data_IF_766651201841
#
_entry.id   IF_766651201841
#
_cell.length_a   1.000
_cell.length_b   1.000
_cell.length_c   1.000
_cell.angle_alpha   90.00
_cell.angle_beta   90.00
_cell.angle_gamma   90.00
#
_symmetry.space_group_name_H-M   'P 1'
#
loop_
_entity.id
_entity.type
_entity.pdbx_description
1 polymer ?
#
# COMPACT_ATOMS: atom_id res chain seq x y z
N UNK A 1 12.87 24.79 -21.49
CA UNK A 1 12.35 23.18 -21.13
C UNK A 1 13.33 22.11 -22.29
N UNK A 2 14.08 22.57 -23.61
CA UNK A 2 14.98 22.03 -23.69
C UNK A 2 16.21 21.16 -22.46
N UNK A 3 16.84 22.17 -22.54
CA UNK A 3 17.56 21.94 -21.14
C UNK A 3 17.48 21.03 -20.03
N UNK A 4 15.81 20.45 -19.95
CA UNK A 4 15.30 20.24 -18.75
C UNK A 4 15.99 18.89 -18.76
N UNK A 5 16.44 18.02 -17.37
CA UNK A 5 16.99 16.71 -17.07
C UNK A 5 16.14 15.76 -17.32
N UNK A 6 14.84 16.33 -17.41
CA UNK A 6 13.73 15.33 -17.44
C UNK A 6 13.23 14.86 -18.87
N UNK A 7 13.62 15.75 -19.99
CA UNK A 7 13.46 15.58 -21.30
C UNK A 7 14.60 14.73 -21.84
N UNK A 8 14.14 13.62 -22.64
CA UNK A 8 14.90 12.55 -23.14
C UNK A 8 15.14 12.72 -23.95
N UNK A 9 16.90 12.59 -24.20
CA UNK A 9 18.33 13.25 -24.77
C UNK A 9 17.85 13.35 -26.80
N UNK A 10 17.56 11.56 -26.67
CA UNK A 10 17.00 11.68 -28.01
C UNK A 10 15.75 12.56 -28.62
N UNK A 11 14.97 13.06 -28.07
CA UNK A 11 14.02 14.48 -28.93
C UNK A 11 14.77 16.23 -28.65
N UNK A 12 15.80 16.30 -27.76
CA UNK A 12 16.35 17.52 -27.64
C UNK A 12 16.81 18.22 -28.73
N UNK A 13 16.93 17.47 -30.03
CA UNK A 13 17.32 17.91 -31.25
C UNK A 13 16.07 18.32 -31.99
N UNK A 14 15.27 17.88 -31.49
CA UNK A 14 13.90 17.43 -32.75
C UNK A 14 13.16 18.97 -32.07
N UNK A 15 13.25 18.91 -30.55
CA UNK A 15 12.80 20.37 -29.92
C UNK A 15 13.19 21.72 -30.05
N UNK A 16 15.07 21.81 -30.47
CA UNK A 16 15.34 22.87 -30.94
C UNK A 16 15.26 23.40 -32.33
N UNK A 17 14.48 22.19 -33.55
CA UNK A 17 13.82 22.83 -34.35
C UNK A 17 12.22 23.57 -34.63
N UNK A 18 11.95 23.57 -33.04
CA UNK A 18 10.85 24.69 -32.75
C UNK A 18 10.93 26.29 -32.35
N UNK A 19 12.36 26.31 -32.13
CA UNK A 19 12.84 27.48 -32.22
C UNK A 19 12.26 28.94 -32.93
N UNK A 20 12.77 28.42 -34.27
CA UNK A 20 12.41 29.73 -35.20
C UNK A 20 10.80 29.45 -35.49
N UNK A 21 10.13 28.36 -35.56
CA UNK A 21 8.36 28.31 -35.78
C UNK A 21 7.90 28.98 -34.59
N UNK A 22 8.18 29.07 -33.18
CA UNK A 22 7.55 29.83 -32.56
C UNK A 22 7.88 31.23 -32.26
N UNK A 23 9.33 31.30 -32.78
CA UNK A 23 9.62 32.60 -32.67
C UNK A 23 8.70 33.96 -33.62
N UNK A 24 8.42 33.05 -35.10
CA UNK A 24 7.42 33.66 -35.92
C UNK A 24 6.29 33.51 -35.46
N UNK A 25 5.16 32.67 -34.98
CA UNK A 25 4.03 32.54 -33.95
C UNK A 25 3.90 33.75 -33.07
N UNK A 26 5.21 34.55 -32.62
CA UNK A 26 5.66 35.29 -31.48
C UNK A 26 5.22 36.49 -32.41
N UNK A 27 5.72 36.65 -33.59
CA UNK A 27 5.88 37.70 -34.16
C UNK A 27 4.73 38.33 -34.79
N UNK A 28 3.88 37.17 -35.01
CA UNK A 28 2.19 36.90 -35.67
C UNK A 28 1.40 37.54 -34.37
N UNK A 29 1.82 36.60 -33.56
CA UNK A 29 0.52 36.87 -32.27
C UNK A 29 1.19 36.52 -30.47
N UNK A 30 1.45 37.44 -30.14
CA UNK A 30 1.96 38.08 -28.97
C UNK A 30 1.25 37.36 -27.44
N UNK A 31 0.13 36.86 -28.02
CA UNK A 31 -1.44 36.51 -27.09
C UNK A 31 -0.40 34.95 -26.64
N UNK A 32 0.96 34.66 -27.22
CA UNK A 32 1.26 33.68 -26.81
C UNK A 32 1.85 32.97 -25.91
N UNK A 33 2.68 33.71 -25.19
CA UNK A 33 3.00 34.23 -23.82
C UNK A 33 2.01 34.56 -23.06
N UNK A 34 0.83 35.25 -22.80
CA UNK A 34 -0.36 35.82 -22.24
C UNK A 34 -1.62 34.97 -22.10
N UNK A 35 -1.92 34.42 -23.20
CA UNK A 35 -3.11 33.49 -23.53
C UNK A 35 -2.65 32.25 -22.32
N UNK A 36 -3.37 31.41 -22.09
CA UNK A 36 -3.38 30.07 -21.07
C UNK A 36 -4.27 28.86 -22.02
N UNK A 37 -4.83 29.45 -23.22
CA UNK A 37 -4.94 28.54 -24.07
C UNK A 37 -5.07 28.60 -25.33
N UNK A 38 -3.68 29.69 -25.68
CA UNK A 38 -2.93 29.57 -27.09
C UNK A 38 -2.50 28.19 -27.79
N UNK A 39 -2.76 27.99 -28.67
CA UNK A 39 -2.61 26.58 -29.75
C UNK A 39 -1.10 26.18 -29.40
N UNK A 40 -0.17 27.33 -30.33
CA UNK A 40 1.38 26.73 -30.05
C UNK A 40 1.38 26.61 -28.69
N UNK A 41 1.07 27.14 -27.70
CA UNK A 41 1.72 26.74 -26.37
C UNK A 41 1.43 25.55 -25.53
N UNK A 42 0.45 25.37 -25.83
CA UNK A 42 -0.74 23.89 -25.74
C UNK A 42 0.71 22.86 -26.40
N UNK A 43 0.56 22.76 -28.00
CA UNK A 43 0.81 21.68 -28.71
C UNK A 43 3.17 21.87 -28.01
N UNK A 44 3.59 22.97 -27.59
CA UNK A 44 5.19 22.74 -26.55
C UNK A 44 4.60 22.08 -25.31
N UNK A 45 3.61 22.31 -24.58
CA UNK A 45 3.52 21.63 -23.42
C UNK A 45 3.35 20.29 -23.45
N UNK A 46 2.33 19.67 -24.22
CA UNK A 46 2.18 18.58 -24.60
C UNK A 46 3.52 17.61 -25.60
N UNK A 47 4.00 18.51 -26.16
CA UNK A 47 5.41 17.54 -26.65
C UNK A 47 6.44 17.46 -25.35
N UNK A 48 6.54 18.48 -24.43
CA UNK A 48 7.33 18.78 -23.28
C UNK A 48 6.81 17.62 -22.41
N UNK A 49 5.44 17.40 -21.83
CA UNK A 49 4.86 16.38 -21.14
C UNK A 49 5.52 14.82 -21.50
N UNK A 50 5.14 14.74 -22.90
CA UNK A 50 5.28 13.35 -23.82
C UNK A 50 6.59 13.17 -23.90
N UNK A 51 7.28 13.63 -23.69
CA UNK A 51 9.06 13.57 -24.02
C UNK A 51 9.95 13.64 -22.68
N UNK A 52 8.87 13.39 -21.58
CA UNK A 52 9.56 12.95 -19.95
C UNK A 52 10.71 11.85 -20.03
N UNK A 53 11.42 11.57 -19.47
CA UNK A 53 12.14 10.15 -19.65
C UNK A 53 11.45 8.85 -18.94
N UNK A 54 11.06 9.57 -18.18
CA UNK A 54 9.65 8.85 -17.21
C UNK A 54 8.71 7.96 -17.70
N UNK A 55 8.19 8.73 -18.28
CA UNK A 55 7.11 8.34 -19.22
C UNK A 55 6.88 6.85 -19.51
N UNK A 56 5.95 6.08 -19.16
CA UNK A 56 6.06 4.96 -19.55
C UNK A 56 5.56 4.54 -21.23
N UNK A 57 5.08 5.42 -21.94
CA UNK A 57 4.61 5.12 -23.26
C UNK A 57 5.94 5.97 -23.98
N UNK A 58 7.17 6.31 -23.83
CA UNK A 58 7.65 7.77 -24.38
C UNK A 58 8.32 6.89 -25.78
N UNK A 59 9.03 5.44 -25.73
CA UNK A 59 9.23 4.65 -27.22
C UNK A 59 7.76 4.61 -27.90
N UNK A 60 7.11 4.41 -27.31
CA UNK A 60 5.47 4.47 -28.50
C UNK A 60 5.36 5.76 -29.07
N UNK A 61 5.38 7.19 -27.99
CA UNK A 61 5.36 8.52 -28.29
C UNK A 61 5.98 8.83 -29.40
N UNK A 62 7.17 8.69 -29.16
CA UNK A 62 8.56 9.16 -30.13
C UNK A 62 8.49 9.47 -31.31
N UNK A 63 7.51 8.29 -32.68
CA UNK A 63 7.33 8.58 -34.01
C UNK A 63 6.24 9.65 -33.88
N UNK A 64 5.41 10.00 -32.92
CA UNK A 64 4.01 11.30 -32.86
C UNK A 64 4.69 12.24 -32.64
N UNK A 65 5.19 12.57 -31.73
CA UNK A 65 6.36 13.42 -30.97
C UNK A 65 7.13 14.10 -32.11
N UNK A 66 7.95 13.58 -33.01
CA UNK A 66 8.96 13.66 -33.95
C UNK A 66 7.92 14.30 -35.43
N UNK A 67 7.22 13.19 -35.61
CA UNK A 67 5.86 13.81 -36.58
C UNK A 67 5.49 15.21 -36.38
N UNK A 68 4.49 15.52 -35.49
CA UNK A 68 4.09 16.44 -34.75
C UNK A 68 5.11 18.15 -34.79
N UNK A 69 6.41 17.51 -34.03
CA UNK A 69 7.59 18.77 -34.51
C UNK A 69 7.60 19.05 -36.02
N UNK A 70 7.99 18.18 -36.75
CA UNK A 70 7.96 17.87 -38.55
C UNK A 70 7.29 18.84 -38.86
N UNK A 71 5.80 18.63 -38.76
CA UNK A 71 4.60 19.09 -39.04
C UNK A 71 4.45 20.79 -39.20
N UNK A 72 4.69 21.07 -37.58
CA UNK A 72 4.92 21.99 -37.24
C UNK A 72 6.18 23.12 -37.58
N UNK A 73 6.91 22.29 -38.10
CA UNK A 73 8.50 23.27 -38.98
C UNK A 73 8.17 23.41 -40.81
N UNK A 74 7.80 22.54 -41.12
CA UNK A 74 7.14 22.16 -42.14
C UNK A 74 6.00 23.19 -43.04
N UNK A 75 4.96 23.09 -42.16
CA UNK A 75 3.30 23.65 -42.67
C UNK A 75 3.56 25.05 -42.05
N UNK A 76 4.66 25.38 -41.30
CA UNK A 76 4.77 26.59 -40.33
C UNK A 76 3.77 26.69 -39.44
N UNK A 77 4.32 27.36 -37.88
CA UNK A 77 3.78 27.15 -36.65
C UNK A 77 2.60 28.25 -36.44
N UNK A 78 2.43 29.03 -38.10
CA UNK A 78 1.39 30.34 -38.13
C UNK A 78 0.13 29.11 -38.37
N UNK A 79 0.00 28.79 -38.98
CA UNK A 79 -1.09 27.87 -39.50
C UNK A 79 -1.99 27.44 -38.36
N UNK A 80 -2.95 28.11 -38.36
CA UNK A 80 -4.36 27.48 -37.17
C UNK A 80 -4.16 26.64 -37.55
N UNK A 81 -5.00 25.87 -38.39
CA UNK A 81 -5.24 24.43 -39.03
C UNK A 81 -4.33 23.48 -38.64
N UNK A 82 -3.11 23.46 -39.06
CA UNK A 82 -1.86 22.79 -38.44
C UNK A 82 -1.76 22.65 -37.04
N UNK A 83 -2.08 24.19 -36.50
CA UNK A 83 -1.85 24.14 -35.04
C UNK A 83 -2.89 22.92 -34.60
N UNK A 84 -4.27 23.67 -34.79
CA UNK A 84 -4.84 22.43 -34.19
C UNK A 84 -5.02 21.56 -34.41
N UNK A 85 -4.97 20.67 -35.61
CA UNK A 85 -4.60 19.17 -35.89
C UNK A 85 -3.48 18.79 -35.26
N UNK A 86 -2.32 19.57 -34.83
CA UNK A 86 -0.94 18.99 -33.86
C UNK A 86 -1.63 18.60 -32.33
N UNK A 87 -2.57 19.94 -32.55
CA UNK A 87 -3.00 19.98 -30.61
C UNK A 87 -3.41 18.82 -30.48
N UNK A 88 -4.49 18.73 -31.26
CA UNK A 88 -5.41 17.28 -31.48
C UNK A 88 -4.75 15.91 -31.03
N UNK A 89 -3.89 15.50 -31.91
CA UNK A 89 -3.11 14.66 -31.81
C UNK A 89 -2.43 14.25 -30.29
N UNK A 90 -1.88 15.48 -30.23
CA UNK A 90 -0.92 15.23 -28.82
C UNK A 90 -1.97 14.93 -27.83
N UNK A 91 -3.06 16.03 -27.73
CA UNK A 91 -3.81 16.03 -26.61
C UNK A 91 -4.30 13.94 -26.38
N UNK A 92 -5.53 13.77 -27.39
CA UNK A 92 -5.11 12.06 -27.36
C UNK A 92 -3.94 11.12 -26.71
N UNK A 93 -2.74 11.47 -27.04
CA UNK A 93 -2.00 11.22 -26.25
C UNK A 93 -1.51 11.29 -24.48
N UNK A 94 -1.77 12.62 -24.56
CA UNK A 94 -1.77 12.93 -22.93
C UNK A 94 -2.76 12.71 -22.10
N UNK A 95 -4.51 12.58 -23.04
CA UNK A 95 -5.23 11.64 -22.32
C UNK A 95 -4.83 10.44 -22.08
N UNK A 96 -4.61 10.12 -23.00
CA UNK A 96 -3.76 8.12 -22.29
C UNK A 96 -2.75 7.77 -21.14
N UNK A 97 -2.10 9.47 -21.05
CA UNK A 97 -0.58 9.04 -20.46
C UNK A 97 -1.31 9.51 -19.05
N UNK A 98 -2.62 10.48 -18.97
CA UNK A 98 -3.20 10.86 -17.59
C UNK A 98 -3.94 9.58 -17.04
N UNK A 99 -4.91 8.67 -17.90
CA UNK A 99 -5.38 7.58 -17.56
C UNK A 99 -4.57 6.69 -16.78
N UNK A 100 -3.37 6.94 -17.48
CA UNK A 100 -2.22 5.71 -16.71
C UNK A 100 -1.91 6.30 -15.76
N UNK A 101 -1.31 7.17 -15.74
CA UNK A 101 -0.86 8.04 -14.31
C UNK A 101 -1.84 7.13 -13.31
N UNK A 102 -3.08 7.93 -13.59
CA UNK A 102 -4.30 7.29 -12.58
C UNK A 102 -4.46 6.42 -12.23
N UNK A 103 -4.30 5.54 -13.38
CA UNK A 103 -4.61 3.87 -12.99
C UNK A 103 -3.45 3.20 -11.92
N UNK A 104 -2.19 4.08 -12.32
CA UNK A 104 -0.89 3.35 -11.54
C UNK A 104 -1.40 3.61 -9.93
N UNK A 105 -1.50 5.28 -9.72
CA UNK A 105 -2.13 5.64 -8.66
C UNK A 105 -3.15 4.89 -7.79
N UNK A 106 -4.11 4.64 -8.57
CA UNK A 106 -5.06 4.12 -7.42
C UNK A 106 -4.67 2.44 -7.36
N UNK A 107 -3.85 1.91 -8.26
CA UNK A 107 -3.19 0.57 -8.23
C UNK A 107 -2.58 0.52 -6.76
N UNK A 108 -1.38 1.51 -7.00
CA UNK A 108 -0.22 2.04 -5.38
C UNK A 108 -1.51 2.46 -3.91
N UNK A 109 -2.50 3.00 -4.44
CA UNK A 109 -3.64 3.56 -2.97
C UNK A 109 -4.08 1.85 -2.83
N UNK A 110 -4.99 1.32 -3.10
CA UNK A 110 -4.97 0.11 -2.99
C UNK A 110 -4.24 -1.05 -2.46
N UNK A 111 -3.34 -1.34 -3.34
CA UNK A 111 -2.65 -2.36 -2.68
C UNK A 111 -2.35 -1.58 -1.26
N UNK A 112 -1.44 -0.12 -1.25
CA UNK A 112 -1.03 0.12 0.48
C UNK A 112 -2.58 -0.17 1.49
N UNK A 113 -3.69 0.46 1.05
CA UNK A 113 -5.25 0.04 1.85
C UNK A 113 -4.97 -1.63 1.95
N UNK A 114 -4.75 -2.24 1.07
CA UNK A 114 -5.00 -3.96 1.21
C UNK A 114 -3.81 -4.26 2.20
N UNK A 115 -2.63 -3.99 2.04
CA UNK A 115 -1.33 -3.98 3.23
C UNK A 115 -1.51 -3.98 4.63
N UNK A 116 -2.15 -2.75 5.10
CA UNK A 116 -3.20 -2.07 6.12
C UNK A 116 -4.00 -2.75 6.58
N UNK A 117 -5.14 -3.17 5.82
CA UNK A 117 -5.91 -4.49 6.45
C UNK A 117 -5.79 -5.67 7.01
N UNK A 118 -4.43 -5.75 6.32
CA UNK A 118 -3.43 -7.57 6.80
C UNK A 118 -2.79 -7.35 7.55
N UNK A 119 -2.04 -5.90 8.00
CA UNK A 119 -1.72 -5.62 9.06
C UNK A 119 -2.42 -5.13 10.35
N UNK A 120 -3.34 -4.41 10.49
CA UNK A 120 -4.44 -4.45 11.62
C UNK A 120 -4.69 -5.72 11.68
N UNK A 121 -5.26 -7.08 10.84
CA UNK A 121 -6.15 -8.50 10.69
C UNK A 121 -5.12 -9.04 11.92
N UNK A 122 -3.32 -9.08 11.53
CA UNK A 122 -2.55 -9.68 12.43
C UNK A 122 -2.72 -8.87 13.56
N UNK A 123 -2.33 -7.75 14.00
CA UNK A 123 -2.08 -7.17 15.06
C UNK A 123 -3.06 -7.33 16.18
N UNK A 124 -4.60 -7.47 15.62
CA UNK A 124 -5.83 -7.72 16.24
C UNK A 124 -5.96 -9.28 16.42
N UNK A 125 -5.39 -9.80 15.45
CA UNK A 125 -5.56 -11.21 16.45
C UNK A 125 -4.53 -12.12 17.15
N UNK A 126 -3.27 -11.15 17.22
CA UNK A 126 -2.64 -11.56 18.43
C UNK A 126 -2.66 -10.68 19.53
N UNK A 127 -3.09 -9.39 19.12
CA UNK A 127 -4.03 -9.04 20.61
C UNK A 127 -5.03 -10.11 21.40
N UNK A 128 -5.76 -10.27 21.08
CA UNK A 128 -7.09 -11.25 21.23
C UNK A 128 -6.32 -12.51 21.76
N UNK A 129 -5.01 -13.24 20.79
CA UNK A 129 -4.67 -14.50 21.14
C UNK A 129 -3.73 -14.17 22.92
N UNK A 130 -3.20 -13.24 23.09
CA UNK A 130 -2.14 -12.54 23.94
C UNK A 130 -3.26 -12.58 24.94
N UNK A 131 -4.38 -12.13 25.27
CA UNK A 131 -5.10 -11.35 26.01
C UNK A 131 -5.87 -13.08 26.50
N UNK A 132 -6.00 -13.68 25.94
CA UNK A 132 -7.00 -15.11 26.23
C UNK A 132 -5.62 -16.46 26.46
N UNK A 133 -4.64 -16.11 26.19
CA UNK A 133 -3.44 -17.56 26.18
C UNK A 133 -2.37 -16.75 26.95
N UNK A 134 -2.04 -15.70 26.90
CA UNK A 134 -0.62 -14.87 27.35
C UNK A 134 -0.19 -15.31 28.96
N UNK A 135 -1.01 -15.96 29.94
CA UNK A 135 -0.97 -15.55 31.00
C UNK A 135 -1.18 -16.84 31.79
N UNK A 136 -0.96 -17.83 31.05
CA UNK A 136 -1.61 -18.93 31.34
C UNK A 136 -0.88 -20.32 30.87
N UNK A 137 -0.45 -21.51 31.22
CA UNK A 137 0.03 -22.96 30.72
C UNK A 137 -1.45 -23.35 29.88
N UNK A 138 -0.70 -23.50 28.75
CA UNK A 138 -1.91 -24.42 27.60
C UNK A 138 -1.55 -25.46 26.98
N UNK A 139 -2.32 -26.19 27.30
CA UNK A 139 -1.94 -27.67 26.28
C UNK A 139 -1.59 -27.67 25.25
N UNK A 140 -0.21 -28.04 25.12
CA UNK A 140 0.37 -27.86 23.00
C UNK A 140 -0.61 -27.89 22.16
N UNK A 141 -1.24 -29.10 22.29
CA UNK A 141 -2.24 -29.39 20.96
C UNK A 141 -3.22 -27.72 20.87
N UNK A 142 -3.19 -26.81 22.05
CA UNK A 142 -4.09 -25.66 21.07
C UNK A 142 -3.68 -24.81 20.53
N UNK A 143 -1.77 -24.78 21.31
CA UNK A 143 -0.78 -23.94 20.57
C UNK A 143 -1.04 -24.62 18.81
N UNK A 144 -0.56 -25.81 18.70
CA UNK A 144 -0.81 -26.45 17.47
C UNK A 144 -1.74 -26.04 16.42
N UNK A 145 -2.71 -26.22 17.32
CA UNK A 145 -3.93 -25.72 16.37
C UNK A 145 -4.12 -24.18 15.95
N UNK A 146 -3.76 -23.40 17.14
CA UNK A 146 -3.43 -21.96 16.70
C UNK A 146 -2.98 -21.93 15.49
N UNK A 147 -1.55 -21.98 15.15
CA UNK A 147 -0.23 -22.31 14.64
C UNK A 147 -0.62 -23.06 13.10
N UNK A 148 -1.33 -24.07 13.46
CA UNK A 148 -1.69 -25.05 12.13
C UNK A 148 -2.95 -24.88 11.08
N UNK A 149 -3.45 -23.53 11.70
CA UNK A 149 -4.36 -22.36 10.41
C UNK A 149 -5.41 -22.21 11.21
N UNK A 150 -5.49 -22.38 12.53
CA UNK A 150 -6.63 -21.48 13.50
C UNK A 150 -6.71 -19.77 13.41
N UNK A 151 -4.96 -19.21 13.58
CA UNK A 151 -4.83 -18.35 13.31
C UNK A 151 -4.71 -17.65 12.31
N UNK A 152 -5.00 -17.97 10.83
CA UNK A 152 -5.31 -17.92 9.63
C UNK A 152 -6.57 -17.66 9.65
N UNK A 153 -7.65 -18.36 9.83
CA UNK A 153 -8.67 -18.19 9.83
C UNK A 153 -9.22 -17.34 10.51
N UNK A 154 -8.51 -16.82 11.73
CA UNK A 154 -9.22 -16.04 12.26
C UNK A 154 -8.69 -14.34 11.63
N UNK A 155 -7.97 -13.99 11.05
CA UNK A 155 -7.40 -13.13 9.84
C UNK A 155 -8.01 -12.75 9.13
N UNK A 156 -8.47 -14.40 8.38
CA UNK A 156 -9.39 -14.37 7.17
C UNK A 156 -10.79 -13.57 7.62
N UNK A 157 -11.33 -14.21 8.75
CA UNK A 157 -12.91 -13.39 9.33
C UNK A 157 -12.60 -12.09 9.35
N UNK A 158 -11.19 -11.59 9.77
CA UNK A 158 -11.03 -10.64 10.41
C UNK A 158 -10.94 -9.70 9.11
N UNK A 159 -10.43 -9.69 8.53
CA UNK A 159 -10.31 -9.49 6.85
C UNK A 159 -11.38 -9.24 5.97
N UNK A 160 -12.60 -10.46 5.96
CA UNK A 160 -13.54 -10.40 5.12
C UNK A 160 -14.68 -10.03 5.89
N UNK A 161 -15.30 -9.92 6.98
CA UNK A 161 -16.79 -9.24 7.57
C UNK A 161 -15.91 -8.09 8.75
N UNK A 162 -14.66 -7.96 9.27
CA UNK A 162 -14.63 -7.07 10.06
C UNK A 162 -14.62 -7.28 11.70
N UNK A 163 -14.49 -7.10 12.67
CA UNK A 163 -14.78 -6.92 14.01
C UNK A 163 -15.92 -6.95 14.30
N UNK A 164 -16.56 -7.61 15.40
CA UNK A 164 -18.44 -7.85 15.59
C UNK A 164 -18.84 -8.56 14.63
N UNK A 165 -18.57 -9.39 13.42
CA UNK A 165 -18.66 -10.13 12.67
C UNK A 165 -19.21 -11.33 13.29
N UNK A 166 -20.35 -12.20 13.70
CA UNK A 166 -20.44 -13.74 13.78
C UNK A 166 -19.52 -14.62 13.56
N UNK A 167 -18.84 -14.79 12.67
CA UNK A 167 -17.79 -15.40 12.04
C UNK A 167 -15.98 -15.32 13.07
N UNK A 168 -16.22 -14.24 13.23
CA UNK A 168 -14.95 -13.73 13.72
C UNK A 168 -15.31 -14.23 15.30
N UNK A 169 -16.48 -13.77 15.88
CA UNK A 169 -17.21 -14.42 17.51
C UNK A 169 -16.76 -15.73 17.61
N UNK A 170 -17.34 -16.35 16.71
CA UNK A 170 -17.40 -17.90 16.51
C UNK A 170 -15.69 -18.28 16.90
N UNK A 171 -14.54 -17.32 16.35
CA UNK A 171 -13.38 -17.91 15.91
C UNK A 171 -13.09 -17.66 17.87
N UNK A 172 -13.15 -17.05 18.05
CA UNK A 172 -12.68 -16.38 19.76
C UNK A 172 -13.64 -17.74 20.56
N UNK A 173 -14.74 -17.53 20.23
CA UNK A 173 -15.31 -18.45 21.49
C UNK A 173 -15.16 -20.18 21.27
N UNK A 174 -14.82 -20.65 20.21
CA UNK A 174 -14.12 -22.06 19.92
C UNK A 174 -12.73 -22.12 20.98
N UNK A 175 -11.81 -20.84 20.88
CA UNK A 175 -10.41 -20.87 21.87
C UNK A 175 -11.27 -20.66 23.29
N UNK A 176 -12.04 -20.06 23.24
CA UNK A 176 -12.85 -19.92 24.90
C UNK A 176 -13.14 -20.94 25.39
N UNK A 177 -13.66 -21.94 24.76
CA UNK A 177 -14.47 -23.48 25.23
C UNK A 177 -13.32 -24.29 25.27
N UNK A 178 -12.40 -24.26 24.32
CA UNK A 178 -11.26 -25.08 24.84
C UNK A 178 -10.32 -24.85 26.10
N UNK A 179 -10.04 -23.46 25.93
CA UNK A 179 -9.42 -23.25 27.46
C UNK A 179 -10.02 -23.49 28.57
N UNK A 180 -11.79 -23.30 28.55
CA UNK A 180 -12.67 -23.55 30.05
C UNK A 180 -12.52 -24.93 30.37
N UNK A 181 -12.19 -26.37 28.89
CA UNK A 181 -12.29 -27.32 29.53
C UNK A 181 -10.58 -27.77 29.27
N UNK A 182 -9.61 -27.81 28.81
CA UNK A 182 -8.60 -28.02 28.86
C UNK A 182 -7.29 -27.24 29.80
N UNK A 183 -7.70 -26.22 30.27
CA UNK A 183 -7.11 -25.52 31.54
C UNK A 183 -7.54 -26.28 33.02
N UNK A 184 -6.44 -26.45 33.70
CA UNK A 184 -6.51 -26.61 34.88
C UNK A 184 -7.46 -25.97 35.36
N UNK A 185 -8.26 -26.14 36.32
CA UNK A 185 -8.95 -25.05 37.43
C UNK A 185 -9.88 -24.30 36.78
N UNK A 186 -10.07 -23.91 35.36
CA UNK A 186 -10.76 -23.10 34.66
C UNK A 186 -12.00 -23.77 34.31
N UNK A 187 -12.54 -25.15 34.25
CA UNK A 187 -14.04 -25.33 34.15
C UNK A 187 -14.90 -24.94 34.83
N UNK A 188 -15.52 -24.38 33.80
CA UNK A 188 -17.22 -24.45 34.55
C UNK A 188 -17.82 -24.73 33.83
N UNK A 189 -19.08 -25.76 34.39
CA UNK A 189 -20.14 -26.16 33.80
C UNK A 189 -21.24 -25.46 33.13
N UNK A 190 -21.53 -24.10 33.65
CA UNK A 190 -22.37 -23.04 33.14
C UNK A 190 -22.30 -22.62 32.09
N UNK A 191 -20.88 -22.23 31.92
CA UNK A 191 -20.49 -21.40 30.49
C UNK A 191 -20.07 -22.46 29.55
N UNK A 192 -20.61 -24.15 29.49
CA UNK A 192 -20.37 -24.77 28.26
C UNK A 192 -21.58 -24.53 26.99
N UNK A 193 -20.80 -23.85 26.04
CA UNK A 193 -21.63 -23.83 24.86
C UNK A 193 -22.04 -24.63 24.05
N UNK A 194 -20.75 -25.81 24.05
CA UNK A 194 -21.38 -26.63 23.03
C UNK A 194 -20.87 -28.24 23.33
N UNK A 195 -21.03 -29.02 23.41
CA UNK A 195 -20.57 -31.11 23.23
C UNK A 195 -18.97 -30.76 22.70
N UNK A 196 -18.38 -31.95 23.23
CA UNK A 196 -16.91 -32.12 22.92
C UNK A 196 -17.33 -32.74 21.43
N UNK A 197 -18.22 -33.11 20.57
CA UNK A 197 -18.45 -33.70 19.01
C UNK A 197 -18.55 -32.28 18.36
N UNK A 198 -19.71 -31.66 19.08
CA UNK A 198 -19.68 -30.42 18.55
C UNK A 198 -18.83 -29.41 18.14
N UNK A 199 -17.76 -29.35 18.86
CA UNK A 199 -16.65 -28.64 19.20
C UNK A 199 -15.50 -29.28 18.09
N UNK A 200 -15.02 -30.25 17.98
CA UNK A 200 -14.56 -30.80 17.45
C UNK A 200 -15.01 -30.79 15.83
N UNK A 201 -16.24 -30.67 15.42
CA UNK A 201 -16.58 -30.63 14.07
C UNK A 201 -16.52 -28.88 13.73
N UNK A 202 -16.71 -28.10 14.98
CA UNK A 202 -16.60 -26.68 14.80
C UNK A 202 -15.13 -26.35 14.10
N UNK A 203 -14.26 -26.92 14.82
CA UNK A 203 -12.31 -26.72 14.67
C UNK A 203 -12.08 -27.69 13.24
N UNK A 204 -12.77 -28.90 12.72
CA UNK A 204 -12.49 -29.44 12.00
C UNK A 204 -12.71 -28.49 10.49
N UNK A 205 -13.69 -27.67 10.68
CA UNK A 205 -14.84 -27.04 9.80
C UNK A 205 -14.12 -25.83 9.58
N UNK A 206 -13.73 -25.15 11.05
CA UNK A 206 -12.78 -24.02 10.78
C UNK A 206 -11.27 -24.00 10.06
N UNK A 207 -11.23 -25.26 10.11
CA UNK A 207 -9.47 -25.23 9.36
C UNK A 207 -9.39 -25.55 8.30
N UNK A 208 -10.86 -26.55 7.73
CA UNK A 208 -10.87 -26.68 6.42
C UNK A 208 -11.08 -25.89 5.74
N UNK A 209 -11.45 -24.58 5.89
CA UNK A 209 -11.63 -23.11 5.01
C UNK A 209 -10.17 -22.95 4.59
N UNK A 210 -9.00 -23.20 5.47
CA UNK A 210 -7.85 -22.29 4.96
C UNK A 210 -6.88 -23.18 4.81
N UNK A 211 -7.17 -24.54 4.88
CA UNK A 211 -6.03 -25.70 4.69
C UNK A 211 -5.38 -25.74 3.70
N UNK A 212 -3.89 -25.96 3.23
CA UNK A 212 -3.40 -26.27 2.32
C UNK A 212 -2.74 -27.68 2.19
N UNK A 213 -3.07 -28.40 3.50
CA UNK A 213 -2.62 -29.54 3.85
C UNK A 213 -3.37 -30.56 4.70
N UNK A 214 -4.52 -31.48 3.81
CA UNK A 214 -5.50 -31.75 4.74
C UNK A 214 -5.23 -33.05 6.11
N UNK A 215 -3.40 -33.64 5.97
CA UNK A 215 -2.95 -34.57 6.86
C UNK A 215 -2.61 -33.95 7.91
N UNK A 216 -2.19 -33.02 7.87
CA UNK A 216 -1.07 -32.03 9.16
C UNK A 216 -2.31 -31.82 10.05
N UNK A 217 -3.48 -31.28 9.85
CA UNK A 217 -4.84 -30.72 10.56
C UNK A 217 -5.73 -32.09 10.88
N UNK A 218 -5.81 -32.89 10.28
CA UNK A 218 -6.45 -33.64 10.91
C UNK A 218 -5.99 -34.75 12.45
N UNK A 219 -4.80 -34.61 12.08
CA UNK A 219 -3.95 -35.10 13.16
C UNK A 219 -3.84 -34.01 14.84
N UNK A 220 -3.75 -32.95 14.09
CA UNK A 220 -4.38 -31.75 14.95
C UNK A 220 -5.48 -31.94 15.98
N UNK A 221 -6.56 -32.20 15.26
CA UNK A 221 -8.02 -32.22 15.35
C UNK A 221 -8.22 -33.33 16.09
N UNK A 222 -7.46 -34.58 16.17
CA UNK A 222 -7.91 -36.14 16.70
C UNK A 222 -7.10 -35.58 18.14
N UNK A 223 -5.64 -35.08 17.90
CA UNK A 223 -5.00 -34.75 19.40
C UNK A 223 -6.37 -34.33 20.32
N UNK A 224 -6.47 -32.76 19.94
CA UNK A 224 -7.96 -32.00 20.36
C UNK A 224 -9.44 -32.84 20.89
N UNK A 225 -9.67 -33.74 20.15
CA UNK A 225 -10.49 -34.63 19.98
C UNK A 225 -10.44 -35.50 21.14
N UNK A 226 -9.20 -36.00 21.65
CA UNK A 226 -8.59 -37.17 22.51
C UNK A 226 -8.50 -35.94 23.60
N UNK A 227 -8.02 -35.24 23.91
CA UNK A 227 -8.00 -34.36 24.96
C UNK A 227 -9.11 -33.87 25.63
N UNK A 228 -10.40 -33.50 24.89
CA UNK A 228 -11.94 -33.18 25.27
C UNK A 228 -12.25 -34.27 25.37
N UNK A 229 -12.00 -35.76 25.51
CA UNK A 229 -13.10 -37.02 25.62
C UNK A 229 -12.32 -37.07 26.81
N UNK A 230 -11.11 -37.67 26.88
CA UNK A 230 -10.17 -38.20 28.54
C UNK A 230 -9.59 -37.25 29.52
N UNK A 231 -10.15 -35.84 28.90
CA UNK A 231 -9.21 -34.93 29.85
C UNK A 231 -7.98 -34.41 29.95
N UNK A 232 -7.45 -33.82 30.38
CA UNK A 232 -6.14 -33.41 30.64
C UNK A 232 -5.17 -33.71 31.88
N UNK A 233 -4.36 -34.87 31.61
CA UNK A 233 -3.38 -35.75 32.38
C UNK A 233 -1.86 -35.04 32.93
N UNK A 234 -1.53 -35.41 34.06
CA UNK A 234 -0.69 -34.62 34.33
C UNK A 234 0.59 -35.56 33.13
N UNK A 235 0.05 -36.45 32.54
CA UNK A 235 1.28 -36.56 30.97
C UNK A 235 1.15 -35.14 30.08
N UNK A 236 -0.38 -34.85 30.27
CA UNK A 236 0.01 -33.62 29.13
C UNK A 236 0.87 -32.35 29.02
N UNK A 237 1.58 -32.29 27.70
CA UNK A 237 2.27 -31.49 27.42
C UNK A 237 1.54 -29.68 27.64
N UNK A 238 2.00 -29.36 28.54
CA UNK A 238 1.79 -27.77 28.32
C UNK A 238 2.85 -26.72 28.05
N UNK A 239 2.77 -25.62 27.40
CA UNK A 239 3.49 -24.48 26.96
C UNK A 239 2.63 -23.02 27.28
N UNK A 240 3.70 -21.92 27.60
CA UNK A 240 2.73 -20.64 28.01
C UNK A 240 2.78 -20.26 26.46
N UNK A 241 1.76 -19.46 25.78
CA UNK A 241 1.88 -19.03 24.77
C UNK A 241 2.62 -17.23 24.33
N UNK A 242 3.58 -17.45 23.21
CA UNK A 242 4.25 -16.47 22.80
C UNK A 242 3.35 -15.72 22.14
N UNK A 243 3.51 -14.16 21.75
CA UNK A 243 3.25 -13.86 20.98
C UNK A 243 4.49 -13.66 19.86
N UNK A 244 3.87 -14.10 18.12
CA UNK A 244 5.53 -13.48 17.43
C UNK A 244 5.97 -12.41 17.52
N UNK A 245 7.47 -12.11 17.93
CA UNK A 245 8.02 -10.89 18.02
C UNK A 245 7.72 -10.14 16.85
N UNK A 246 7.62 -8.43 16.84
CA UNK A 246 7.73 -7.47 15.61
C UNK A 246 6.63 -7.59 14.88
N UNK A 247 5.60 -7.52 15.43
CA UNK A 247 4.40 -7.10 14.69
C UNK A 247 3.93 -5.87 14.87
N UNK A 248 4.63 -5.08 15.55
CA UNK A 248 4.19 -3.43 15.22
C UNK A 248 5.67 -3.45 16.60
N UNK A 249 6.44 -2.06 15.78
CA UNK A 249 7.61 -1.23 16.35
C UNK A 249 7.09 -0.09 16.83
N UNK A 250 6.80 0.15 18.36
CA UNK A 250 6.46 1.67 18.41
C UNK A 250 6.88 2.82 18.00
N UNK A 251 6.56 3.71 18.24
CA UNK A 251 7.31 4.91 17.62
C UNK A 251 8.16 5.49 18.07
N UNK A 252 8.43 4.94 19.57
CA UNK A 252 9.95 4.97 20.46
C UNK A 252 11.13 4.21 19.87
N UNK A 253 10.65 2.95 19.21
CA UNK A 253 11.38 1.77 19.13
C UNK A 253 11.64 2.55 17.47
N UNK A 254 11.05 3.03 17.00
CA UNK A 254 11.51 3.68 15.53
C UNK A 254 12.44 4.53 15.18
N UNK A 255 11.99 5.75 16.42
CA UNK A 255 13.28 6.84 16.94
C UNK A 255 14.71 6.71 17.45
N UNK A 256 14.26 5.51 17.95
CA UNK A 256 15.82 5.08 19.08
C UNK A 256 16.74 4.17 17.13
N UNK A 257 16.36 3.69 16.66
CA UNK A 257 16.77 3.10 15.69
C UNK A 257 17.32 3.96 14.71
N UNK A 258 16.31 5.08 14.74
CA UNK A 258 17.12 6.45 13.60
C UNK A 258 18.19 7.46 14.25
N UNK A 259 18.58 6.69 15.59
CA UNK A 259 19.13 7.77 16.94
C UNK A 259 18.57 9.09 16.64
N UNK A 260 17.16 9.33 16.86
CA UNK A 260 16.30 10.76 17.60
C UNK A 260 16.44 10.69 18.39
N UNK A 261 16.09 11.89 19.44
CA UNK A 261 15.43 11.89 20.56
C UNK A 261 13.92 12.18 20.43
N UNK A 262 13.01 11.83 21.58
CA UNK A 262 12.20 12.06 21.42
C UNK A 262 11.33 12.99 22.06
N UNK A 263 12.38 13.37 23.19
CA UNK A 263 12.46 14.69 23.95
C UNK A 263 12.92 16.18 23.03
N UNK A 264 13.54 16.16 21.88
CA UNK A 264 13.71 17.07 20.81
C UNK A 264 12.64 17.62 20.45
N UNK A 265 12.65 18.47 20.58
CA UNK A 265 11.48 19.71 20.54
C UNK A 265 11.64 20.32 19.36
N UNK A 266 12.65 20.15 18.18
CA UNK A 266 12.81 20.14 16.95
C UNK A 266 12.40 19.21 16.11
N UNK A 267 12.53 17.76 16.45
CA UNK A 267 11.59 16.84 15.59
C UNK A 267 10.08 16.94 16.37
N UNK A 268 10.01 16.76 17.67
CA UNK A 268 7.94 16.71 17.53
C UNK A 268 7.93 17.71 16.44
N UNK A 269 8.36 19.10 16.56
CA UNK A 269 7.91 20.14 15.62
C UNK A 269 7.96 20.06 14.04
N UNK A 270 8.99 18.79 13.37
CA UNK A 270 9.09 18.32 12.06
C UNK A 270 7.92 17.04 12.28
N UNK A 271 7.98 16.29 13.11
CA UNK A 271 6.82 15.68 13.20
C UNK A 271 5.22 15.81 13.27
N UNK A 272 5.21 17.35 13.96
CA UNK A 272 3.73 17.59 13.50
C UNK A 272 3.71 18.35 12.71
N UNK A 273 4.88 18.56 11.48
CA UNK A 273 4.74 19.08 10.58
C UNK A 273 3.95 17.98 9.53
N UNK A 274 4.77 16.91 9.32
CA UNK A 274 4.98 15.51 8.76
C UNK A 274 2.59 15.25 8.63
N UNK A 275 2.47 15.09 9.76
CA UNK A 275 1.30 14.92 10.40
C UNK A 275 0.04 15.59 9.22
N UNK A 276 0.83 17.30 9.33
CA UNK A 276 -0.17 18.02 8.81
C UNK A 276 -0.57 17.41 7.11
N UNK A 277 0.65 17.43 6.13
CA UNK A 277 0.25 16.56 5.02
C UNK A 277 -0.87 15.90 4.90
N UNK A 278 -0.89 16.43 3.27
CA UNK A 278 -2.37 16.06 2.82
C UNK A 278 -2.25 15.00 1.34
N UNK A 279 -2.79 14.32 1.38
CA UNK A 279 -2.73 13.52 -0.24
C UNK A 279 -2.63 14.76 -1.53
N UNK A 280 -2.15 13.91 -1.90
CA UNK A 280 -1.84 14.90 -3.32
C UNK A 280 -0.88 15.96 -3.39
N UNK A 281 -0.46 16.15 -2.47
CA UNK A 281 0.79 17.06 -1.93
C UNK A 281 2.10 17.08 -2.71
N UNK A 282 2.73 17.83 -3.19
CA UNK A 282 4.16 17.72 -3.77
C UNK A 282 5.28 17.81 -3.26
N UNK A 283 6.06 16.82 -2.79
CA UNK A 283 7.34 17.50 -1.88
C UNK A 283 9.01 17.18 -2.72
N UNK A 284 9.56 17.93 -1.97
CA UNK A 284 10.91 17.90 -2.94
C UNK A 284 11.76 16.61 -1.93
N UNK A 285 12.55 15.75 -2.19
CA UNK A 285 13.33 15.04 -1.14
C UNK A 285 15.22 14.98 -1.81
N UNK A 286 15.98 15.10 -1.02
CA UNK A 286 17.18 15.37 -1.43
C UNK A 286 17.38 17.04 -1.88
N UNK A 287 16.44 18.12 -1.33
CA UNK A 287 16.69 19.30 -2.23
C UNK A 287 17.92 20.03 -1.76
N UNK A 288 19.04 19.24 -1.21
CA UNK A 288 20.11 20.35 -1.13
C UNK A 288 21.28 18.97 -2.28
N UNK A 289 20.51 18.42 -3.19
CA UNK A 289 21.69 17.90 -3.71
C UNK A 289 21.35 17.96 -5.48
N UNK A 290 22.52 17.87 -6.16
CA UNK A 290 21.75 17.73 -7.79
C UNK A 290 20.80 17.30 -8.15
N UNK A 291 20.49 15.85 -7.23
CA UNK A 291 19.65 15.05 -7.73
C UNK A 291 18.08 15.08 -7.05
N UNK A 292 17.90 16.27 -6.91
CA UNK A 292 16.20 16.71 -5.79
C UNK A 292 15.24 16.21 -7.30
N UNK A 293 14.34 15.44 -6.25
CA UNK A 293 13.23 14.84 -6.99
C UNK A 293 11.92 15.02 -6.21
N UNK A 294 10.83 15.75 -7.14
CA UNK A 294 9.67 15.95 -6.63
C UNK A 294 8.96 14.66 -6.65
N UNK A 295 8.19 14.34 -5.56
CA UNK A 295 7.14 13.39 -5.22
C UNK A 295 5.89 13.52 -5.12
N UNK A 296 4.91 13.25 -5.00
CA UNK A 296 3.60 13.38 -4.80
C UNK A 296 3.33 12.24 -3.47
N UNK A 297 2.78 12.81 -2.74
CA UNK A 297 1.70 11.88 -1.33
C UNK A 297 0.83 11.29 -1.85
N UNK A 298 0.68 9.81 -2.08
CA UNK A 298 -0.36 9.44 -2.70
C UNK A 298 -0.79 8.58 -2.07
N UNK A 299 -0.35 8.10 -0.29
CA UNK A 299 -1.19 7.94 0.80
C UNK A 299 -0.75 7.57 1.95
N UNK A 300 -1.28 8.02 2.73
CA UNK A 300 -0.89 8.04 4.48
C UNK A 300 -1.56 6.66 5.10
N UNK A 301 -1.52 6.38 6.34
CA UNK A 301 -2.28 5.58 7.12
C UNK A 301 -1.77 6.24 8.38
N UNK A 302 -3.01 6.81 9.08
CA UNK A 302 -3.02 7.50 10.07
C UNK A 302 -3.03 6.63 11.33
N UNK A 303 -3.11 5.03 11.38
CA UNK A 303 -3.19 4.03 11.92
C UNK A 303 -1.67 3.52 12.75
N UNK A 304 -0.84 3.91 11.01
CA UNK A 304 0.90 3.42 11.26
C UNK A 304 2.10 3.84 10.69
N UNK A 305 1.38 4.88 10.92
CA UNK A 305 2.14 6.59 11.05
C UNK A 305 3.13 6.31 9.32
N UNK A 306 2.63 5.95 8.81
CA UNK A 306 2.93 5.34 7.23
C UNK A 306 2.97 6.39 6.21
N UNK A 307 3.61 6.89 5.37
CA UNK A 307 3.45 7.48 3.88
C UNK A 307 4.22 7.31 2.90
N UNK A 308 3.29 6.92 1.65
CA UNK A 308 3.03 6.43 0.47
C UNK A 308 3.62 7.73 -0.45
N UNK A 309 5.08 7.57 -1.22
CA UNK A 309 4.96 8.89 -2.18
C UNK A 309 5.10 8.11 -3.45
N UNK A 310 4.86 8.53 -4.72
CA UNK A 310 4.85 8.23 -5.76
C UNK A 310 5.51 9.41 -6.44
N UNK A 311 6.14 8.76 -7.89
CA UNK A 311 6.57 10.11 -9.19
C UNK A 311 5.36 10.46 -9.50
N UNK A 312 5.91 11.30 -10.56
CA UNK A 312 5.39 12.16 -11.57
C UNK A 312 4.19 10.98 -12.75
N UNK A 313 4.59 9.86 -12.55
CA UNK A 313 3.75 8.86 -13.31
C UNK A 313 2.95 7.69 -12.63
N UNK A 314 3.07 8.19 -11.58
CA UNK A 314 1.90 7.21 -10.52
C UNK A 314 2.67 5.73 -9.98
N UNK A 315 4.07 6.21 -10.00
CA UNK A 315 4.76 4.74 -9.28
C UNK A 315 5.30 4.80 -8.39
N UNK A 316 5.22 3.97 -7.47
CA UNK A 316 5.60 4.17 -6.30
C UNK A 316 7.10 4.08 -5.82
N UNK A 317 7.49 4.99 -5.29
CA UNK A 317 8.92 5.53 -4.91
C UNK A 317 9.26 5.00 -3.83
N UNK A 318 8.78 5.64 -3.04
CA UNK A 318 9.24 5.65 -1.27
C UNK A 318 7.88 5.24 -0.74
N UNK A 319 7.93 4.68 0.49
CA UNK A 319 7.41 3.91 1.46
C UNK A 319 7.75 4.04 3.04
N UNK A 320 7.36 4.85 3.48
CA UNK A 320 8.47 5.85 4.61
C UNK A 320 7.43 5.61 6.06
N UNK A 321 7.87 5.65 7.65
CA UNK A 321 7.34 6.01 8.63
C UNK A 321 7.51 7.37 8.97
N UNK A 322 6.87 8.21 9.99
CA UNK A 322 6.67 9.59 10.21
C UNK A 322 7.98 9.71 10.47
N UNK A 323 8.66 9.15 11.24
CA UNK A 323 9.92 9.48 11.68
C UNK A 323 11.14 9.74 10.69
N UNK A 324 10.72 8.72 9.78
CA UNK A 324 11.63 8.73 8.82
C UNK A 324 11.54 9.83 7.40
N UNK A 325 10.43 10.60 7.25
CA UNK A 325 9.75 11.80 7.00
C UNK A 325 10.30 13.05 7.14
#
# INVERSE_FOLDING_TARGET
IVESSRIEQSLRSDLRKLEIPLLEVLLADPTLFTADFHPARQAVNYIALLSDRGSVNLNQNKPVIRQSINELVQKGSSDPDTLNNVVGKLDTLVEKEKKLIERNLSRVTEACVGQEKVKSANIMVERELTKRLGDQDVPEAVLKLIDGGWRDLMRLCYFREGLGSRAWEMTLIVIDQLLLRLVPGAYDETKILFKSDELTKLIQKGISKVEKNASSSANIVSEIDTLLQDGVTDSTSVAVYKAPQGIVESPAERLVKLGLDDDDKSIQRWMKRAKSLKEGQWLEFDANSDNSVLNQLAWVSEQFDRYVFVNHHGMKVKDISLEEL
#
